data_IF_165207444092
#
_entry.id   IF_165207444092
#
_cell.length_a   1.000
_cell.length_b   1.000
_cell.length_c   1.000
_cell.angle_alpha   90.00
_cell.angle_beta   90.00
_cell.angle_gamma   90.00
#
_symmetry.space_group_name_H-M   'P 1'
#
loop_
_entity.id
_entity.type
_entity.pdbx_description
1 polymer ?
#
# COMPACT_ATOMS: atom_id res chain seq x y z
N UNK A 1 -29.74 3.26 -11.36
CA UNK A 1 -28.03 2.39 -11.96
C UNK A 1 -26.67 3.27 -11.99
N UNK A 2 -26.43 3.63 -11.09
CA UNK A 2 -24.89 4.48 -11.15
C UNK A 2 -24.04 3.45 -11.25
N UNK A 3 -23.21 3.97 -12.90
CA UNK A 3 -22.05 3.76 -12.99
C UNK A 3 -20.41 3.59 -12.04
N UNK A 4 -20.26 2.40 -11.36
CA UNK A 4 -19.16 2.77 -10.48
C UNK A 4 -17.97 2.02 -10.89
N UNK A 5 -17.98 2.11 -12.04
CA UNK A 5 -16.27 1.59 -12.49
C UNK A 5 -15.31 2.83 -12.73
N UNK A 6 -16.11 3.67 -13.05
CA UNK A 6 -14.80 4.89 -13.13
C UNK A 6 -13.90 4.68 -11.57
N UNK A 7 -14.63 5.01 -10.59
CA UNK A 7 -14.04 5.07 -8.86
C UNK A 7 -12.69 4.11 -9.09
N UNK A 8 -12.87 3.22 -9.48
CA UNK A 8 -11.77 1.95 -8.85
C UNK A 8 -10.17 2.34 -10.09
N UNK A 9 -10.50 3.11 -11.27
CA UNK A 9 -9.53 3.28 -11.80
C UNK A 9 -8.73 4.40 -11.83
N UNK A 10 -9.14 5.81 -11.02
CA UNK A 10 -9.31 6.93 -10.61
C UNK A 10 -8.18 7.08 -9.29
N UNK A 11 -8.81 5.65 -8.07
CA UNK A 11 -8.35 5.60 -6.81
C UNK A 11 -7.03 5.20 -7.21
N UNK A 12 -6.38 3.76 -8.19
CA UNK A 12 -5.56 3.82 -8.30
C UNK A 12 -4.37 4.77 -8.77
N UNK A 13 -4.70 5.62 -10.17
CA UNK A 13 -4.11 6.94 -10.40
C UNK A 13 -4.17 7.69 -9.64
N UNK A 14 -4.89 8.13 -8.45
CA UNK A 14 -4.68 9.35 -7.78
C UNK A 14 -3.37 8.06 -6.24
N UNK A 15 -3.94 6.99 -5.99
CA UNK A 15 -2.69 6.20 -5.30
C UNK A 15 -0.97 6.88 -5.96
N UNK A 16 -1.20 6.57 -7.49
CA UNK A 16 0.28 6.22 -7.73
C UNK A 16 0.73 7.96 -7.97
N UNK A 17 -0.45 9.10 -8.14
CA UNK A 17 0.33 10.08 -8.23
C UNK A 17 1.06 10.65 -7.07
N UNK A 18 0.32 10.53 -6.05
CA UNK A 18 -0.02 10.91 -4.70
C UNK A 18 1.83 9.94 -4.30
N UNK A 19 1.60 8.93 -4.48
CA UNK A 19 2.80 7.93 -3.97
C UNK A 19 4.48 8.43 -4.62
N UNK A 20 4.11 8.62 -5.81
CA UNK A 20 5.29 9.46 -6.71
C UNK A 20 5.96 10.60 -6.49
N UNK A 21 4.75 11.71 -6.02
CA UNK A 21 5.06 13.02 -5.02
C UNK A 21 5.71 12.94 -3.72
N UNK A 22 5.09 12.02 -3.06
CA UNK A 22 5.68 11.59 -1.46
C UNK A 22 7.16 10.49 -1.47
N UNK A 23 7.61 10.08 -3.07
CA UNK A 23 8.77 9.46 -2.94
C UNK A 23 9.74 10.75 -2.84
N UNK A 24 9.93 11.34 -2.97
CA UNK A 24 11.18 12.58 -3.20
C UNK A 24 11.09 12.89 -1.77
N UNK A 25 9.72 12.92 -0.65
CA UNK A 25 9.98 13.15 0.37
C UNK A 25 9.84 11.98 1.82
N UNK A 26 9.67 10.94 1.50
CA UNK A 26 10.34 9.72 1.91
C UNK A 26 11.82 9.33 1.43
N UNK A 27 12.52 9.83 0.55
CA UNK A 27 13.43 9.33 0.44
C UNK A 27 14.00 10.68 1.22
N UNK A 28 13.98 11.65 1.70
CA UNK A 28 15.12 12.15 2.72
C UNK A 28 14.39 12.12 4.06
N UNK A 29 13.42 11.93 4.68
CA UNK A 29 13.22 11.03 5.53
C UNK A 29 13.70 9.44 5.69
N UNK A 30 13.77 9.11 5.16
CA UNK A 30 14.51 7.78 5.19
C UNK A 30 16.08 7.66 4.93
N UNK A 31 16.76 8.63 4.01
CA UNK A 31 18.07 9.27 4.70
C UNK A 31 18.23 10.02 6.02
N UNK A 32 17.64 10.89 5.93
CA UNK A 32 17.62 11.41 7.83
C UNK A 32 17.79 10.16 8.66
N UNK A 33 16.70 9.44 8.59
CA UNK A 33 16.06 8.44 9.40
C UNK A 33 17.82 7.33 9.57
N UNK A 34 18.22 6.98 8.88
CA UNK A 34 19.74 6.36 9.03
C UNK A 34 20.97 6.70 9.22
N UNK A 35 20.81 8.30 8.89
CA UNK A 35 22.12 8.97 9.11
C UNK A 35 21.70 9.15 10.60
N UNK A 36 20.44 9.67 11.22
CA UNK A 36 20.51 9.64 12.81
C UNK A 36 20.99 8.31 13.34
N UNK A 37 20.33 6.83 12.96
CA UNK A 37 20.45 5.86 13.51
C UNK A 37 21.78 5.41 13.53
N UNK A 38 22.79 6.04 12.63
CA UNK A 38 24.43 5.44 12.93
C UNK A 38 25.06 7.13 12.78
N UNK A 39 24.49 7.77 13.67
CA UNK A 39 25.08 8.86 13.94
C UNK A 39 26.52 8.91 14.69
N UNK A 40 26.59 7.80 15.82
CA UNK A 40 28.08 7.77 16.34
C UNK A 40 28.94 7.16 15.37
N UNK A 41 28.35 6.18 14.88
CA UNK A 41 29.63 5.53 13.69
C UNK A 41 30.23 6.75 12.70
N UNK A 42 28.94 7.88 12.10
CA UNK A 42 29.56 8.84 11.03
C UNK A 42 30.10 9.93 12.01
N UNK A 43 30.02 10.07 13.01
CA UNK A 43 30.52 11.20 13.69
C UNK A 43 29.60 12.29 13.71
N UNK A 44 28.49 12.62 13.42
CA UNK A 44 27.55 13.63 13.07
C UNK A 44 27.73 14.52 14.82
N UNK A 45 28.11 13.52 15.35
CA UNK A 45 28.32 14.59 16.80
C UNK A 45 29.50 16.01 16.76
N UNK A 46 29.93 15.32 15.98
CA UNK A 46 31.41 16.32 16.19
C UNK A 46 31.72 16.97 15.09
N UNK A 47 30.57 17.28 13.89
CA UNK A 47 30.59 17.88 12.75
C UNK A 47 30.18 18.88 13.18
N UNK A 48 30.33 20.35 13.04
CA UNK A 48 29.40 21.46 12.34
C UNK A 48 29.19 21.98 11.02
N UNK A 49 27.76 22.14 11.38
CA UNK A 49 27.35 22.54 9.67
C UNK A 49 27.23 24.18 9.87
N UNK A 50 28.76 25.00 9.31
CA UNK A 50 28.44 26.33 9.58
C UNK A 50 26.77 27.27 8.95
N UNK A 51 26.86 28.00 9.48
CA UNK A 51 25.44 28.84 9.07
C UNK A 51 25.49 29.35 7.63
N UNK A 52 25.93 29.58 6.81
CA UNK A 52 26.10 30.04 5.86
C UNK A 52 25.48 28.75 4.94
N UNK A 53 25.09 27.34 5.35
CA UNK A 53 24.11 26.42 4.75
C UNK A 53 22.74 26.39 5.75
N UNK A 54 22.73 27.32 6.52
CA UNK A 54 21.15 27.06 7.16
C UNK A 54 20.42 28.31 7.21
N UNK A 55 18.99 28.08 7.22
CA UNK A 55 18.56 29.39 6.77
C UNK A 55 18.70 29.90 7.71
N UNK A 56 18.61 31.66 7.62
CA UNK A 56 18.95 32.47 8.75
C UNK A 56 17.77 32.64 9.91
N UNK A 57 16.58 31.84 9.88
CA UNK A 57 16.07 32.13 10.73
C UNK A 57 16.30 30.99 11.98
N UNK A 58 17.31 29.85 11.58
CA UNK A 58 17.00 28.68 12.11
C UNK A 58 18.32 28.71 13.30
N UNK A 59 17.61 28.62 14.65
CA UNK A 59 18.15 28.38 15.44
C UNK A 59 19.54 29.52 15.68
N UNK A 60 18.54 30.91 15.88
CA UNK A 60 19.47 31.83 15.73
C UNK A 60 20.61 32.09 17.44
N UNK A 61 20.05 31.19 18.31
CA UNK A 61 20.67 31.36 19.74
C UNK A 61 22.05 30.40 19.93
N UNK A 62 22.21 29.73 18.79
CA UNK A 62 23.22 28.35 18.71
C UNK A 62 24.81 29.12 18.48
N UNK A 63 24.68 30.33 18.68
CA UNK A 63 26.17 31.15 17.92
C UNK A 63 26.53 31.34 16.69
N UNK A 64 27.33 32.14 16.28
CA UNK A 64 28.09 32.35 14.91
C UNK A 64 28.72 30.85 14.15
N UNK A 65 28.97 29.88 15.11
CA UNK A 65 29.86 29.05 14.53
C UNK A 65 29.49 27.50 13.48
N UNK A 66 27.71 27.56 13.98
CA UNK A 66 27.14 26.81 13.57
C UNK A 66 26.27 26.08 14.38
N UNK A 67 25.74 24.88 13.82
CA UNK A 67 24.77 23.88 14.79
C UNK A 67 25.51 22.21 14.10
N UNK A 68 25.46 21.41 15.10
CA UNK A 68 25.84 20.34 14.95
C UNK A 68 25.22 19.79 14.02
N UNK A 69 25.81 18.82 13.41
CA UNK A 69 25.17 17.98 12.28
C UNK A 69 24.28 16.91 12.64
N UNK A 70 24.61 16.45 14.12
CA UNK A 70 23.60 15.35 14.17
C UNK A 70 21.69 16.61 14.77
N UNK A 71 21.84 17.32 15.17
CA UNK A 71 20.88 18.52 15.31
C UNK A 71 20.13 18.91 13.76
N UNK A 72 20.95 19.45 12.94
CA UNK A 72 20.38 19.13 11.93
C UNK A 72 20.05 18.61 10.89
N UNK A 73 19.89 17.27 10.60
CA UNK A 73 19.89 16.19 9.90
C UNK A 73 18.50 15.83 10.98
N UNK A 74 18.36 15.67 12.42
CA UNK A 74 17.11 15.74 12.98
C UNK A 74 16.20 16.43 12.84
N UNK A 75 16.04 17.94 12.57
CA UNK A 75 15.56 18.81 12.44
C UNK A 75 15.14 19.12 10.82
N UNK A 76 15.97 18.77 9.83
CA UNK A 76 15.34 17.78 8.62
C UNK A 76 14.00 17.12 8.82
N UNK A 77 14.63 15.67 9.39
CA UNK A 77 13.69 14.78 9.46
C UNK A 77 12.45 15.47 10.29
N UNK A 78 12.25 15.81 10.54
CA UNK A 78 11.15 16.60 11.79
C UNK A 78 10.66 17.96 10.89
N UNK A 79 11.26 17.93 9.75
CA UNK A 79 10.42 19.09 9.20
C UNK A 79 10.97 20.79 9.93
N UNK A 80 11.79 20.61 11.03
CA UNK A 80 11.75 21.76 11.45
C UNK A 80 12.94 23.08 11.13
N UNK A 81 13.89 22.62 10.30
CA UNK A 81 14.84 23.07 9.61
C UNK A 81 14.01 24.65 9.11
N UNK A 82 12.92 24.09 8.33
CA UNK A 82 12.18 25.09 7.36
C UNK A 82 11.12 25.91 8.27
N UNK A 83 11.29 25.91 9.98
CA UNK A 83 10.94 26.48 10.94
C UNK A 83 9.36 26.07 10.84
N UNK A 84 7.87 26.55 11.43
CA UNK A 84 6.85 26.28 11.87
C UNK A 84 6.11 25.61 10.61
N UNK A 85 6.31 26.42 9.58
CA UNK A 85 5.73 26.03 8.10
C UNK A 85 6.12 24.48 8.08
N UNK A 86 7.56 24.14 8.36
CA UNK A 86 7.75 23.24 7.51
C UNK A 86 7.31 22.10 8.65
N UNK A 87 7.17 21.96 10.01
CA UNK A 87 6.26 21.18 10.81
C UNK A 87 4.93 20.49 10.20
N UNK A 88 4.43 21.75 9.78
CA UNK A 88 2.70 21.46 9.73
C UNK A 88 2.43 21.48 8.00
N UNK A 89 3.68 21.64 7.27
CA UNK A 89 3.48 20.97 5.83
C UNK A 89 3.96 19.27 5.87
N UNK A 90 4.79 18.95 7.15
CA UNK A 90 5.27 17.49 7.26
C UNK A 90 4.06 16.55 7.74
N UNK A 91 3.29 17.74 8.82
CA UNK A 91 1.84 16.50 9.17
C UNK A 91 0.81 16.33 8.24
N UNK A 92 1.05 17.59 6.95
CA UNK A 92 -0.27 17.31 6.10
C UNK A 92 0.38 16.48 4.92
N UNK A 93 1.66 16.23 5.04
CA UNK A 93 2.69 14.68 4.34
C UNK A 93 1.76 13.19 4.86
N UNK A 94 2.11 13.68 6.08
CA UNK A 94 2.12 11.78 6.58
C UNK A 94 0.96 12.05 6.85
N UNK A 95 -0.65 13.02 6.74
CA UNK A 95 -1.92 12.45 6.31
C UNK A 95 -2.16 11.83 5.31
N UNK A 96 -1.43 12.46 4.59
CA UNK A 96 -1.52 12.05 3.09
C UNK A 96 -0.47 10.22 2.78
N UNK A 97 0.40 9.71 3.55
CA UNK A 97 0.85 9.01 3.99
C UNK A 97 -0.02 7.80 4.06
N UNK A 98 -0.88 8.12 5.19
CA UNK A 98 -2.03 7.25 6.07
C UNK A 98 -2.70 6.85 5.07
N UNK A 99 -3.33 7.96 4.56
CA UNK A 99 -4.07 7.96 3.38
C UNK A 99 -3.84 6.35 2.18
N UNK A 100 -2.55 6.72 1.92
CA UNK A 100 -1.36 5.87 0.78
C UNK A 100 -1.92 4.71 1.05
N UNK A 101 -1.20 4.67 2.24
CA UNK A 101 -1.30 3.04 3.40
C UNK A 101 -2.43 2.38 3.46
N UNK A 102 -3.49 3.04 3.89
CA UNK A 102 -4.87 2.48 4.03
C UNK A 102 -5.52 2.36 2.90
N UNK A 103 -5.35 2.87 1.63
CA UNK A 103 -5.68 3.00 0.17
C UNK A 103 -4.98 1.77 -0.89
N UNK A 104 -3.44 1.57 -0.23
CA UNK A 104 -3.16 0.35 -0.81
C UNK A 104 -3.70 -0.89 0.08
N UNK A 105 -3.56 -1.19 0.99
CA UNK A 105 -4.24 -2.17 2.28
C UNK A 105 -5.88 -2.35 1.22
N UNK A 106 -6.30 -1.43 1.66
CA UNK A 106 -7.76 -1.62 0.38
C UNK A 106 -7.91 -1.92 -0.81
N UNK A 107 -6.65 -1.46 -1.71
CA UNK A 107 -6.73 -2.29 -3.24
C UNK A 107 -6.31 -3.40 -3.28
N UNK A 108 -5.71 -3.99 -2.67
CA UNK A 108 -4.78 -5.40 -2.22
C UNK A 108 -5.96 -6.44 -1.27
N UNK A 109 -6.70 -5.85 -0.52
CA UNK A 109 -7.64 -7.13 0.38
C UNK A 109 -8.41 -7.40 -0.63
N UNK A 110 -9.00 -5.88 -1.24
CA UNK A 110 -10.19 -6.13 -2.36
C UNK A 110 -10.18 -7.17 -3.29
N UNK A 111 -8.34 -7.11 -4.32
CA UNK A 111 -8.29 -7.74 -4.87
C UNK A 111 -8.29 -9.82 -4.57
N UNK A 112 -7.93 -9.60 -3.14
CA UNK A 112 -7.32 -11.10 -2.80
C UNK A 112 -8.59 -11.47 -2.68
N UNK A 113 -9.72 -11.45 -1.90
CA UNK A 113 -10.76 -11.69 -1.39
C UNK A 113 -11.75 -11.73 -3.12
N UNK A 114 -11.73 -10.98 -3.75
CA UNK A 114 -12.14 -11.43 -5.59
C UNK A 114 -11.68 -12.79 -6.30
N UNK A 115 -10.51 -12.75 -6.05
CA UNK A 115 -9.73 -14.07 -6.74
C UNK A 115 -10.54 -15.33 -5.74
N UNK A 116 -10.11 -15.26 -4.60
CA UNK A 116 -10.34 -16.04 -3.58
C UNK A 116 -11.61 -16.76 -4.12
N UNK A 117 -12.97 -15.70 -4.38
CA UNK A 117 -13.90 -16.10 -4.32
C UNK A 117 -14.06 -16.29 -6.18
N UNK A 118 -13.54 -16.09 -6.91
CA UNK A 118 -13.81 -16.33 -8.64
C UNK A 118 -13.01 -17.96 -8.37
N UNK A 119 -11.86 -18.12 -7.71
CA UNK A 119 -11.51 -19.31 -7.65
C UNK A 119 -12.17 -20.26 -6.64
N UNK A 120 -13.59 -20.36 -6.13
CA UNK A 120 -14.38 -21.07 -5.22
C UNK A 120 -15.52 -21.46 -6.24
N UNK A 121 -15.91 -20.61 -7.29
CA UNK A 121 -16.99 -20.45 -7.76
C UNK A 121 -16.47 -21.26 -9.66
N UNK A 122 -15.04 -21.04 -9.76
CA UNK A 122 -14.71 -21.68 -10.66
C UNK A 122 -14.86 -23.50 -11.18
N UNK A 123 -14.43 -24.24 -10.19
CA UNK A 123 -14.93 -25.90 -9.76
C UNK A 123 -16.04 -26.01 -10.17
N UNK A 124 -17.03 -25.56 -9.07
CA UNK A 124 -18.30 -25.52 -9.29
C UNK A 124 -19.22 -24.91 -10.54
N UNK A 125 -18.74 -23.96 -11.54
CA UNK A 125 -19.22 -23.64 -12.60
C UNK A 125 -19.05 -24.75 -13.22
N UNK A 126 -17.56 -25.19 -13.75
CA UNK A 126 -17.19 -26.12 -14.52
C UNK A 126 -18.01 -27.97 -14.53
N UNK A 127 -17.77 -28.40 -12.77
CA UNK A 127 -18.91 -29.55 -13.26
C UNK A 127 -20.24 -29.40 -13.49
N UNK A 128 -20.93 -27.93 -12.96
CA UNK A 128 -22.25 -27.81 -13.57
C UNK A 128 -22.02 -27.48 -15.13
N UNK A 129 -21.57 -27.46 -15.59
CA UNK A 129 -20.91 -27.28 -16.98
C UNK A 129 -20.98 -28.40 -17.92
N UNK A 130 -20.10 -29.73 -17.48
CA UNK A 130 -20.10 -31.20 -17.43
C UNK A 130 -21.05 -31.53 -17.37
N UNK A 131 -22.08 -31.51 -16.55
CA UNK A 131 -23.83 -32.01 -15.61
C UNK A 131 -24.75 -31.60 -17.18
N UNK A 132 -24.18 -30.45 -17.51
CA UNK A 132 -25.55 -29.73 -18.21
C UNK A 132 -24.99 -30.30 -19.69
N UNK A 133 -23.95 -31.24 -20.32
CA UNK A 133 -23.60 -31.20 -21.33
C UNK A 133 -24.96 -32.60 -21.71
N UNK A 134 -25.55 -32.20 -22.88
CA UNK A 134 -26.78 -33.73 -23.18
C UNK A 134 -25.85 -35.03 -23.52
N UNK A 135 -24.81 -34.75 -23.35
CA UNK A 135 -24.47 -36.72 -23.34
C UNK A 135 -23.94 -36.86 -21.36
N UNK A 136 -23.98 -36.03 -20.90
CA UNK A 136 -23.98 -36.55 -19.73
C UNK A 136 -25.19 -36.76 -18.84
N UNK A 137 -26.22 -35.95 -19.34
CA UNK A 137 -27.77 -36.33 -18.86
C UNK A 137 -28.29 -37.47 -19.50
N UNK A 138 -27.46 -37.99 -20.89
CA UNK A 138 -27.99 -39.05 -21.06
C UNK A 138 -27.37 -40.58 -20.33
N UNK A 139 -26.38 -40.09 -20.30
CA UNK A 139 -25.41 -41.30 -19.49
C UNK A 139 -26.41 -41.83 -18.36
N UNK A 140 -26.51 -40.19 -17.43
CA UNK A 140 -27.09 -40.54 -16.03
C UNK A 140 -28.63 -40.96 -16.64
N UNK A 141 -29.47 -40.84 -17.19
CA UNK A 141 -30.81 -41.07 -17.07
C UNK A 141 -30.83 -43.04 -17.63
N UNK A 142 -29.61 -43.44 -18.48
CA UNK A 142 -29.13 -44.71 -18.88
C UNK A 142 -28.63 -45.67 -17.84
N UNK A 143 -27.97 -44.80 -16.95
CA UNK A 143 -27.48 -45.91 -15.53
C UNK A 143 -28.82 -46.05 -14.25
N UNK A 144 -29.83 -44.46 -14.63
CA UNK A 144 -31.04 -44.72 -13.71
C UNK A 144 -32.13 -45.88 -14.51
N UNK A 145 -32.01 -45.91 -15.35
CA UNK A 145 -33.13 -47.06 -16.17
C UNK A 145 -32.65 -48.34 -15.52
N UNK A 146 -31.07 -48.46 -15.80
CA UNK A 146 -30.64 -50.01 -15.40
C UNK A 146 -31.03 -50.18 -14.20
N UNK A 147 -30.41 -49.18 -12.62
CA UNK A 147 -31.01 -49.14 -11.67
C UNK A 147 -32.20 -49.69 -11.30
N UNK A 148 -33.13 -49.06 -11.91
CA UNK A 148 -34.46 -49.02 -11.64
C UNK A 148 -35.14 -50.26 -11.82
N UNK A 149 -34.30 -50.91 -13.06
CA UNK A 149 -34.21 -52.25 -13.70
C UNK A 149 -34.07 -53.58 -13.02
N UNK A 150 -32.51 -53.93 -12.10
CA UNK A 150 -32.04 -54.19 -10.90
C UNK A 150 -32.97 -54.09 -9.59
N UNK A 151 -33.67 -53.06 -9.34
CA UNK A 151 -34.37 -52.99 -8.15
C UNK A 151 -35.74 -53.65 -8.38
N UNK A 152 -36.21 -53.60 -9.79
CA UNK A 152 -37.66 -54.63 -9.90
C UNK A 152 -37.56 -56.00 -9.26
N UNK A 153 -38.25 -56.24 -7.75
CA UNK A 153 -38.21 -57.32 -7.34
C UNK A 153 -39.30 -58.40 -8.35
N UNK A 154 -38.79 -59.49 -8.82
CA UNK A 154 -38.80 -60.39 -9.39
C UNK A 154 -40.36 -61.20 -8.34
N UNK A 155 -41.48 -60.91 -9.40
CA UNK A 155 -42.95 -61.15 -8.58
C UNK A 155 -43.00 -62.13 -9.79
#
# INVERSE_FOLDING_TARGET
MLATNGNKTWLRRLHAIIGIVSSVNLMVLLSSGLLMQHRETLGLEDRIVSRIFLPKSYRVDDGAEGVRADIVVTDVHSGRLFGPLGLVILDVITMFWAILLLSGVFIFTSKQLRLRAKSGAEPIRSRVAVLRTPEACQEISRGLSERERAQRPVV
#
